data_IF_384127817125
#
_entry.id   IF_384127817125
#
_cell.length_a   1.000
_cell.length_b   1.000
_cell.length_c   1.000
_cell.angle_alpha   90.00
_cell.angle_beta   90.00
_cell.angle_gamma   90.00
#
_symmetry.space_group_name_H-M   'P 1'
#
loop_
_entity.id
_entity.type
_entity.pdbx_description
1 polymer ?
#
# COMPACT_ATOMS: atom_id res chain seq x y z
N UNK A 1 -24.28 6.27 18.65
CA UNK A 1 -23.13 6.60 18.32
C UNK A 1 -22.96 4.78 17.47
N UNK A 2 -22.96 4.21 16.05
CA UNK A 2 -22.65 2.99 15.97
C UNK A 2 -21.12 2.79 15.84
N UNK A 3 -20.65 1.80 16.95
CA UNK A 3 -19.39 1.32 17.30
C UNK A 3 -19.26 1.08 15.71
N UNK A 4 -18.65 1.85 14.52
CA UNK A 4 -17.97 0.95 13.55
C UNK A 4 -17.06 -0.26 13.55
N UNK A 5 -17.94 -1.49 13.68
CA UNK A 5 -16.43 -2.62 14.09
C UNK A 5 -15.61 -2.56 13.00
N UNK A 6 -14.08 -3.17 13.32
CA UNK A 6 -13.04 -3.35 13.04
C UNK A 6 -12.83 -3.29 11.70
N UNK A 7 -13.97 -4.26 10.95
CA UNK A 7 -14.17 -4.92 9.67
C UNK A 7 -14.85 -3.76 8.80
N UNK A 8 -15.52 -2.67 9.44
CA UNK A 8 -16.40 -1.75 8.51
C UNK A 8 -15.25 -0.54 8.27
N UNK A 9 -14.28 -0.41 9.15
CA UNK A 9 -13.09 0.13 9.28
C UNK A 9 -12.30 0.03 8.30
N UNK A 10 -11.95 -1.46 8.15
CA UNK A 10 -11.15 -2.00 7.50
C UNK A 10 -11.87 -1.99 5.73
N UNK A 11 -13.19 -1.73 5.42
CA UNK A 11 -13.63 -1.75 4.28
C UNK A 11 -13.45 -0.33 3.71
N UNK A 12 -13.87 0.47 4.67
CA UNK A 12 -13.77 1.86 4.41
C UNK A 12 -12.15 2.25 3.40
N UNK A 13 -11.24 1.55 4.25
CA UNK A 13 -9.96 1.97 4.12
C UNK A 13 -9.59 1.71 3.20
N UNK A 14 -10.14 0.44 2.47
CA UNK A 14 -9.70 -0.37 1.20
C UNK A 14 -10.30 0.13 -0.10
N UNK A 15 -12.09 0.50 -0.07
CA UNK A 15 -12.90 1.11 -0.85
C UNK A 15 -12.09 2.10 -0.94
N UNK A 16 -11.54 3.44 -0.42
CA UNK A 16 -11.01 4.37 -0.53
C UNK A 16 -9.81 4.18 -1.19
N UNK A 17 -8.72 3.38 -1.18
CA UNK A 17 -7.64 3.10 -1.28
C UNK A 17 -7.62 3.13 -3.08
N UNK A 18 -8.67 2.25 -3.84
CA UNK A 18 -8.58 1.04 -4.52
C UNK A 18 -9.83 2.18 -5.12
N UNK A 19 -10.65 2.68 -4.77
CA UNK A 19 -11.63 3.72 -5.46
C UNK A 19 -12.55 2.50 -5.94
N UNK A 20 -13.07 1.38 -5.52
CA UNK A 20 -14.15 0.60 -6.03
C UNK A 20 -14.45 -0.25 -4.53
N UNK A 21 -15.67 -0.58 -4.84
CA UNK A 21 -16.89 -1.62 -3.17
C UNK A 21 -15.92 -3.19 -3.25
N UNK A 22 -16.27 -3.15 -2.08
CA UNK A 22 -15.17 -4.21 -1.67
C UNK A 22 -15.59 -5.40 -2.53
N UNK A 23 -17.32 -6.15 -3.27
CA UNK A 23 -17.14 -6.63 -3.26
C UNK A 23 -16.67 -7.17 -4.94
N UNK A 24 -16.63 -5.81 -5.52
CA UNK A 24 -15.86 -5.82 -7.21
C UNK A 24 -13.93 -6.15 -6.96
N UNK A 25 -13.56 -5.55 -5.43
CA UNK A 25 -12.39 -5.60 -5.28
C UNK A 25 -11.77 -7.41 -5.15
N UNK A 26 -13.18 -8.37 -4.49
CA UNK A 26 -13.02 -9.37 -3.96
C UNK A 26 -12.43 -10.21 -5.64
N UNK A 27 -13.11 -9.67 -5.85
CA UNK A 27 -13.30 -10.93 -7.41
C UNK A 27 -12.32 -10.20 -8.46
N UNK A 28 -11.77 -9.31 -8.19
CA UNK A 28 -10.12 -8.48 -9.18
C UNK A 28 -9.02 -9.30 -8.09
N UNK A 29 -9.05 -9.17 -7.01
CA UNK A 29 -7.87 -9.85 -6.29
C UNK A 29 -7.77 -11.45 -6.46
N UNK A 30 -9.06 -12.21 -6.50
CA UNK A 30 -8.59 -13.54 -6.79
C UNK A 30 -8.69 -13.94 -8.86
N UNK A 31 -9.10 -12.93 -9.25
CA UNK A 31 -9.13 -13.35 -11.26
C UNK A 31 -7.89 -12.69 -11.48
N UNK A 32 -7.31 -11.78 -10.51
CA UNK A 32 -5.57 -11.16 -11.33
C UNK A 32 -4.62 -10.47 -10.45
N UNK A 33 -4.22 -11.93 -9.39
CA UNK A 33 -3.80 -11.72 -8.17
C UNK A 33 -2.19 -10.92 -8.56
N UNK A 34 -1.74 -11.31 -9.66
CA UNK A 34 -0.48 -11.05 -10.27
C UNK A 34 -0.53 -9.15 -10.37
N UNK A 35 -1.46 -8.87 -11.18
CA UNK A 35 -1.54 -7.43 -11.52
C UNK A 35 -1.86 -6.68 -10.21
N UNK A 36 -2.38 -6.67 -9.40
CA UNK A 36 -2.34 -5.93 -7.97
C UNK A 36 -2.18 -6.97 -6.60
N UNK A 37 -0.58 -7.13 -6.75
CA UNK A 37 -0.11 -8.23 -5.73
C UNK A 37 -1.00 -7.61 -3.66
N UNK A 38 -0.88 -6.04 -3.79
CA UNK A 38 -1.17 -5.44 -2.54
C UNK A 38 -2.49 -5.41 -2.32
N UNK A 39 -2.94 -5.31 -3.51
CA UNK A 39 -4.85 -5.53 -3.21
C UNK A 39 -5.01 -6.77 -2.90
N UNK A 40 -4.23 -7.93 -3.47
CA UNK A 40 -4.47 -9.33 -2.87
C UNK A 40 -4.10 -9.46 -1.25
N UNK A 41 -2.81 -8.78 -1.01
CA UNK A 41 -2.15 -8.89 0.39
C UNK A 41 -3.71 -8.56 1.25
N UNK A 42 -3.79 -7.27 1.02
CA UNK A 42 -5.56 -6.22 1.93
C UNK A 42 -6.45 -7.40 1.72
N UNK A 43 -7.22 -7.69 0.98
CA UNK A 43 -8.10 -8.81 0.84
C UNK A 43 -7.68 -10.03 1.98
N UNK A 44 -6.66 -10.36 1.72
CA UNK A 44 -6.17 -11.67 2.54
C UNK A 44 -6.32 -11.04 4.06
N UNK A 45 -5.82 -10.14 4.66
CA UNK A 45 -5.42 -9.36 5.99
C UNK A 45 -7.15 -9.21 6.11
N UNK A 46 -7.98 -8.47 5.20
CA UNK A 46 -9.44 -8.36 5.61
C UNK A 46 -10.02 -9.89 5.76
N UNK A 47 -9.91 -10.73 5.03
CA UNK A 47 -10.66 -11.92 5.46
C UNK A 47 -9.67 -12.39 6.86
N UNK A 48 -8.71 -12.42 7.11
CA UNK A 48 -8.70 -12.99 8.54
C UNK A 48 -9.51 -11.77 9.74
N UNK A 49 -9.28 -10.42 9.10
CA UNK A 49 -9.99 -9.63 10.05
C UNK A 49 -11.88 -9.95 10.15
N UNK A 50 -12.27 -10.87 9.31
CA UNK A 50 -13.45 -11.12 9.63
C UNK A 50 -13.45 -12.17 10.63
N UNK A 51 -12.42 -13.19 10.65
CA UNK A 51 -12.74 -14.07 12.34
C UNK A 51 -12.77 -13.22 13.13
N UNK A 52 -11.54 -12.90 13.48
CA UNK A 52 -11.41 -12.04 14.68
C UNK A 52 -12.25 -10.99 15.07
N UNK A 53 -13.13 -10.60 14.19
CA UNK A 53 -14.22 -9.88 14.21
C UNK A 53 -15.48 -10.81 14.93
N UNK A 54 -15.80 -11.60 14.21
CA UNK A 54 -16.83 -12.63 14.73
C UNK A 54 -16.61 -13.13 16.16
N UNK A 55 -15.00 -13.18 16.24
CA UNK A 55 -14.55 -13.49 17.88
C UNK A 55 -14.72 -12.58 18.84
N UNK A 56 -14.76 -11.70 18.49
CA UNK A 56 -15.19 -10.22 18.72
C UNK A 56 -16.21 -10.27 19.89
N UNK A 57 -17.66 -10.59 18.65
CA UNK A 57 -18.79 -10.32 18.49
C UNK A 57 -19.23 -11.61 19.81
N UNK A 58 -18.74 -12.90 19.44
CA UNK A 58 -19.16 -14.28 20.12
C UNK A 58 -18.62 -14.13 21.44
N UNK A 59 -17.31 -13.54 21.84
CA UNK A 59 -16.93 -13.23 23.44
C UNK A 59 -17.22 -12.14 24.00
N UNK A 60 -17.98 -10.82 23.25
CA UNK A 60 -18.59 -9.90 24.22
C UNK A 60 -19.96 -10.76 24.15
N UNK A 61 -21.17 -11.43 23.89
CA UNK A 61 -22.12 -12.01 23.98
C UNK A 61 -22.05 -12.97 25.41
N UNK A 62 -20.69 -14.10 25.42
CA UNK A 62 -20.53 -14.58 26.59
C UNK A 62 -19.82 -13.83 28.04
N UNK A 63 -19.31 -12.89 27.58
CA UNK A 63 -19.28 -12.07 28.90
C UNK A 63 -20.18 -11.63 28.98
N UNK A 64 -21.01 -11.06 28.45
CA UNK A 64 -21.86 -9.96 28.46
C UNK A 64 -22.98 -10.94 29.21
N UNK A 65 -23.11 -12.60 28.64
CA UNK A 65 -24.24 -13.54 29.61
C UNK A 65 -23.81 -13.40 30.77
N UNK A 66 -22.30 -13.85 30.87
CA UNK A 66 -21.63 -14.39 32.48
C UNK A 66 -21.68 -13.12 33.35
N UNK A 67 -21.91 -11.62 33.18
CA UNK A 67 -21.87 -10.60 33.75
C UNK A 67 -22.85 -9.88 33.59
N UNK A 68 -24.28 -10.07 33.07
CA UNK A 68 -25.53 -9.45 33.37
C UNK A 68 -26.08 -9.73 34.62
N UNK A 69 -26.58 -7.68 35.02
CA UNK A 69 -27.44 -7.58 36.26
C UNK A 69 -28.09 -9.57 36.64
N UNK A 70 -28.42 -9.64 37.39
CA UNK A 70 -29.19 -10.57 37.95
C UNK A 70 -29.00 -12.01 38.10
N UNK A 71 -27.51 -12.14 37.52
CA UNK A 71 -26.48 -13.42 37.24
C UNK A 71 -25.88 -13.30 38.45
N UNK A 72 -25.86 -14.61 39.50
CA UNK A 72 -24.75 -15.03 41.09
C UNK A 72 -23.80 -15.84 39.93
N UNK A 73 -22.72 -15.20 40.17
CA UNK A 73 -21.55 -16.03 39.34
C UNK A 73 -21.69 -17.61 40.16
N UNK A 74 -21.44 -18.56 39.67
CA UNK A 74 -21.08 -19.78 40.48
C UNK A 74 -19.68 -19.21 40.62
N UNK A 75 -18.68 -20.90 41.10
CA UNK A 75 -17.13 -20.77 41.23
C UNK A 75 -16.81 -20.81 39.99
N UNK A 76 -17.32 -22.13 39.16
CA UNK A 76 -16.94 -21.98 37.34
C UNK A 76 -17.06 -21.09 36.66
N UNK A 77 -17.86 -20.31 37.29
CA UNK A 77 -18.20 -18.93 36.24
C UNK A 77 -17.03 -17.89 36.38
N UNK A 78 -16.04 -17.61 37.53
CA UNK A 78 -14.75 -16.96 37.28
C UNK A 78 -13.50 -17.30 36.14
N UNK A 79 -13.38 -18.66 36.23
CA UNK A 79 -13.01 -18.98 34.84
C UNK A 79 -13.03 -18.61 33.63
N UNK A 80 -14.42 -19.14 33.36
CA UNK A 80 -15.21 -18.71 32.25
C UNK A 80 -15.26 -17.50 31.89
N UNK A 81 -15.28 -16.40 33.33
CA UNK A 81 -15.16 -14.96 32.73
C UNK A 81 -13.59 -14.99 32.30
N UNK A 82 -13.14 -15.21 32.99
CA UNK A 82 -11.71 -15.08 32.90
C UNK A 82 -10.95 -15.58 31.52
N UNK A 83 -11.43 -16.42 31.03
CA UNK A 83 -11.18 -16.84 29.71
C UNK A 83 -11.80 -16.48 28.80
N UNK A 84 -13.18 -15.73 28.70
CA UNK A 84 -14.01 -15.04 27.80
C UNK A 84 -13.83 -13.81 27.68
N UNK A 85 -12.89 -12.87 28.55
CA UNK A 85 -12.14 -11.96 28.76
C UNK A 85 -10.90 -11.65 27.91
N UNK A 86 -10.33 -12.72 28.59
CA UNK A 86 -8.93 -12.58 27.69
C UNK A 86 -9.20 -12.81 26.08
N UNK A 87 -9.92 -14.04 26.03
CA UNK A 87 -10.09 -14.14 24.11
C UNK A 87 -10.56 -13.02 23.97
N UNK A 88 -11.69 -11.98 24.36
CA UNK A 88 -11.98 -10.84 23.86
C UNK A 88 -11.07 -10.01 23.56
N UNK A 89 -9.93 -10.09 24.37
CA UNK A 89 -8.80 -8.94 24.49
C UNK A 89 -7.71 -9.45 23.06
N UNK A 90 -7.84 -10.90 23.40
CA UNK A 90 -7.16 -11.32 22.06
C UNK A 90 -7.48 -10.89 20.62
N UNK A 91 -8.78 -11.52 20.59
CA UNK A 91 -9.65 -10.51 19.65
C UNK A 91 -9.31 -9.69 19.35
N UNK A 92 -9.43 -8.57 19.83
CA UNK A 92 -10.05 -7.46 19.93
C UNK A 92 -8.66 -6.56 19.57
N UNK A 93 -7.07 -7.32 19.81
CA UNK A 93 -5.73 -6.88 19.67
C UNK A 93 -5.35 -6.93 18.09
N UNK A 94 -5.84 -8.70 18.08
CA UNK A 94 -5.79 -9.12 16.55
C UNK A 94 -6.22 -7.92 15.79
N UNK A 95 -7.61 -7.67 15.76
CA UNK A 95 -8.28 -6.88 14.79
C UNK A 95 -8.05 -5.47 14.08
N UNK A 96 -7.09 -5.19 15.95
CA UNK A 96 -6.19 -3.35 15.33
C UNK A 96 -4.79 -3.97 14.93
N UNK A 97 -4.04 -4.98 14.66
CA UNK A 97 -3.06 -5.27 14.45
C UNK A 97 -3.15 -5.60 12.48
N UNK A 98 -4.54 -6.25 12.23
CA UNK A 98 -5.22 -6.21 10.97
C UNK A 98 -5.64 -5.08 10.28
N UNK A 99 -6.01 -3.93 11.36
CA UNK A 99 -6.17 -2.75 10.86
C UNK A 99 -4.61 -1.65 10.07
N UNK A 100 -4.13 -1.78 11.17
CA UNK A 100 -2.54 -1.47 11.01
C UNK A 100 -1.82 -2.22 9.47
N UNK A 101 -2.17 -3.69 9.57
CA UNK A 101 -1.51 -4.34 8.20
C UNK A 101 -2.04 -3.56 7.68
N UNK A 102 -3.10 -3.28 7.01
CA UNK A 102 -3.75 -3.01 5.88
C UNK A 102 -3.63 -1.25 5.56
N UNK A 103 -3.28 -0.86 6.89
CA UNK A 103 -2.82 0.85 6.87
C UNK A 103 -1.42 0.70 5.98
N UNK A 104 -0.67 -0.34 6.36
CA UNK A 104 0.65 -0.44 5.78
C UNK A 104 0.91 -0.56 4.24
N UNK A 105 0.14 -1.62 4.05
CA UNK A 105 -0.40 -1.91 2.63
C UNK A 105 -1.08 -0.78 2.01
N UNK A 106 -1.47 -0.01 2.24
CA UNK A 106 -2.16 1.05 1.25
C UNK A 106 -1.03 2.05 1.59
N UNK A 107 -0.06 2.59 2.20
CA UNK A 107 1.33 3.46 2.44
C UNK A 107 1.88 2.62 1.30
N UNK A 108 2.16 1.81 1.28
CA UNK A 108 2.94 1.04 0.32
C UNK A 108 2.98 1.26 -0.70
N UNK A 109 1.39 0.87 -1.10
CA UNK A 109 0.55 1.09 -2.88
C UNK A 109 0.83 2.60 -3.25
N UNK A 110 0.72 3.73 -2.05
CA UNK A 110 0.85 5.08 -2.50
C UNK A 110 2.39 5.17 -3.07
N UNK A 111 3.34 4.91 -2.31
CA UNK A 111 5.02 4.70 -2.05
C UNK A 111 4.77 3.96 -3.64
N UNK A 112 4.43 2.84 -4.07
CA UNK A 112 4.83 2.23 -5.50
C UNK A 112 4.29 3.45 -6.58
N UNK A 113 3.11 3.93 -6.37
CA UNK A 113 2.55 4.54 -7.31
C UNK A 113 3.36 5.72 -7.80
N UNK A 114 4.10 6.70 -6.79
CA UNK A 114 4.57 7.47 -6.83
C UNK A 114 6.31 7.24 -8.06
N UNK A 115 6.46 5.94 -7.01
CA UNK A 115 7.87 5.57 -7.85
C UNK A 115 7.76 5.15 -9.27
N UNK A 116 6.46 4.67 -9.73
CA UNK A 116 6.35 3.94 -11.37
C UNK A 116 5.97 5.68 -11.73
N UNK A 117 5.54 6.70 -11.52
CA UNK A 117 5.36 8.00 -12.11
C UNK A 117 6.65 8.62 -11.83
N UNK A 118 7.58 8.37 -11.30
CA UNK A 118 9.39 9.24 -11.46
C UNK A 118 9.54 8.91 -13.03
N UNK A 119 9.72 7.66 -13.49
CA UNK A 119 10.41 7.16 -15.24
C UNK A 119 9.95 8.58 -15.99
N UNK A 120 8.26 7.97 -15.89
CA UNK A 120 7.53 8.73 -16.79
C UNK A 120 7.65 9.95 -16.69
N UNK A 121 7.82 10.76 -15.59
CA UNK A 121 8.16 12.07 -15.67
C UNK A 121 9.59 12.61 -16.36
N UNK A 122 10.56 11.50 -15.94
CA UNK A 122 11.88 11.97 -16.71
C UNK A 122 11.61 12.30 -17.83
N UNK A 123 11.16 11.04 -18.47
CA UNK A 123 11.01 10.92 -19.82
C UNK A 123 9.90 12.01 -20.72
N UNK A 124 9.44 12.71 -19.94
CA UNK A 124 8.31 13.60 -20.99
C UNK A 124 9.42 14.74 -20.56
N UNK A 125 10.59 14.87 -19.40
CA UNK A 125 11.43 15.83 -19.12
C UNK A 125 12.58 16.22 -19.97
N UNK A 126 12.94 14.71 -20.53
CA UNK A 126 13.11 14.90 -21.58
C UNK A 126 13.30 14.91 -22.72
N UNK A 127 11.85 14.88 -23.15
CA UNK A 127 11.16 14.98 -24.34
C UNK A 127 11.33 16.36 -24.81
N UNK A 128 10.98 17.12 -23.64
CA UNK A 128 10.14 18.48 -23.66
C UNK A 128 12.05 19.31 -24.03
N UNK A 129 13.17 18.74 -23.27
CA UNK A 129 14.26 19.48 -23.27
C UNK A 129 15.14 19.05 -24.71
N UNK A 130 14.75 18.39 -25.50
CA UNK A 130 15.09 17.82 -26.79
C UNK A 130 13.53 18.69 -27.67
N UNK A 131 12.84 19.19 -27.14
CA UNK A 131 12.00 19.57 -28.52
C UNK A 131 12.57 21.14 -28.01
N UNK A 132 12.49 21.84 -27.09
CA UNK A 132 13.35 22.82 -26.72
C UNK A 132 14.84 23.20 -27.24
N UNK A 133 15.06 22.02 -27.63
CA UNK A 133 17.06 21.64 -28.99
C UNK A 133 16.85 22.39 -29.65
N UNK A 134 15.70 21.83 -30.05
CA UNK A 134 15.26 21.84 -32.06
C UNK A 134 15.29 23.11 -32.26
N UNK A 135 16.90 23.25 -33.63
CA UNK A 135 16.69 24.05 -33.97
C UNK A 135 16.10 24.81 -35.02
N UNK A 136 15.45 26.29 -34.98
CA UNK A 136 14.75 27.12 -35.95
C UNK A 136 15.32 26.20 -37.26
N UNK A 137 14.29 25.80 -38.39
CA UNK A 137 14.32 25.48 -39.49
C UNK A 137 15.53 26.31 -40.59
N UNK A 138 15.79 25.59 -40.90
CA UNK A 138 16.75 25.24 -42.36
C UNK A 138 16.24 26.91 -43.05
N UNK A 139 17.20 27.55 -43.15
CA UNK A 139 16.38 28.79 -43.84
C UNK A 139 17.53 30.37 -43.50
N UNK A 140 18.93 29.71 -43.15
CA UNK A 140 19.97 31.14 -42.77
C UNK A 140 21.28 30.87 -43.39
N UNK A 141 21.49 31.49 -44.49
CA UNK A 141 22.57 30.43 -44.62
C UNK A 141 23.99 31.53 -44.06
N UNK A 142 25.07 30.69 -43.69
CA UNK A 142 26.11 31.39 -42.98
C UNK A 142 26.98 32.18 -44.09
N UNK A 143 27.39 33.45 -44.17
CA UNK A 143 28.21 34.07 -44.93
C UNK A 143 29.34 34.17 -44.13
N UNK A 144 30.47 33.49 -44.04
CA UNK A 144 32.17 33.52 -43.91
C UNK A 144 32.34 33.72 -42.49
N UNK A 145 33.97 33.97 -42.57
CA UNK A 145 34.78 32.35 -42.31
C UNK A 145 35.58 32.54 -41.11
N UNK A 146 36.14 30.98 -41.14
CA UNK A 146 37.31 30.88 -39.91
C UNK A 146 38.84 31.74 -40.06
N UNK A 147 39.55 31.53 -38.90
CA UNK A 147 40.96 31.87 -39.17
C UNK A 147 41.52 30.16 -38.57
N UNK A 148 42.18 29.76 -39.04
CA UNK A 148 43.20 28.58 -38.72
C UNK A 148 44.25 28.51 -38.16
N UNK A 149 44.59 28.05 -36.92
CA UNK A 149 45.73 27.34 -36.28
C UNK A 149 46.08 26.81 -34.83
N UNK A 150 46.08 25.66 -34.30
CA UNK A 150 47.62 25.30 -35.14
C UNK A 150 47.34 23.77 -34.13
N UNK A 151 48.67 23.32 -34.96
CA UNK A 151 48.29 21.59 -35.03
C UNK A 151 49.65 21.67 -33.82
N UNK A 152 49.63 20.14 -32.68
CA UNK A 152 49.88 19.28 -32.37
C UNK A 152 50.28 18.91 -30.47
N UNK A 153 50.91 17.98 -30.46
CA UNK A 153 51.31 16.81 -30.80
C UNK A 153 50.94 15.61 -29.81
N UNK A 154 50.43 14.45 -30.61
CA UNK A 154 50.22 13.10 -30.23
C UNK A 154 51.44 12.45 -29.29
N UNK A 155 50.97 11.90 -28.35
CA UNK A 155 51.83 10.86 -27.71
C UNK A 155 50.69 9.54 -27.26
N UNK A 156 51.00 8.26 -27.50
CA UNK A 156 50.32 7.24 -27.15
C UNK A 156 50.79 6.57 -25.62
N UNK A 157 50.52 6.21 -25.14
CA UNK A 157 50.35 4.50 -24.40
C UNK A 157 49.75 4.27 -23.06
N UNK A 158 49.30 3.22 -23.36
CA UNK A 158 49.23 1.89 -22.36
C UNK A 158 48.69 2.06 -21.24
N UNK A 159 47.27 1.16 -21.34
CA UNK A 159 47.10 0.01 -20.59
C UNK A 159 46.58 0.00 -18.55
N UNK A 160 45.81 -0.90 -18.78
CA UNK A 160 45.21 -1.12 -17.45
C UNK A 160 45.87 -1.84 -16.16
N UNK A 161 45.56 -1.75 -14.79
CA UNK A 161 45.82 -2.23 -13.56
C UNK A 161 44.70 -2.75 -13.07
N UNK A 162 44.97 -4.14 -12.58
CA UNK A 162 44.28 -4.73 -11.77
C UNK A 162 43.45 -4.43 -10.52
#
# INVERSE_FOLDING_TARGET
MSDATALHQADAMIEKAWGRPIDALETLAVRRPVEDPLLRSAMHIRSALVVSNNAVAVHQDRLHALTRSGHVPAFYDVERITNSATNLRVALAESRIALQAISHVIEAREVAATADRAPAVRLAQAAVARSAHAPRALGQPPDQPAPSAAAGPTVAATGPRR
#
